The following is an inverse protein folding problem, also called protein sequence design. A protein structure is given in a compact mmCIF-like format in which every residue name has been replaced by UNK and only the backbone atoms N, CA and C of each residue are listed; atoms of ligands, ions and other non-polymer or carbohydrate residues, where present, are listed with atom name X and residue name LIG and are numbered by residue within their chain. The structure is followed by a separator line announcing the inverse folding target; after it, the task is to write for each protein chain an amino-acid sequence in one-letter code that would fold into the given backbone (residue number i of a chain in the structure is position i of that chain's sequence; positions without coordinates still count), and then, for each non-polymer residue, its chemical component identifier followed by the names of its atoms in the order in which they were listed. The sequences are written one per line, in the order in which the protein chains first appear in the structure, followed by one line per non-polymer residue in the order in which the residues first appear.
data_IF_005887018635
#
_entry.id   IF_005887018635
#
_cell.length_a   1.000
_cell.length_b   1.000
_cell.length_c   1.000
_cell.angle_alpha   90.00
_cell.angle_beta   90.00
_cell.angle_gamma   90.00
#
_symmetry.space_group_name_H-M   'P 1'
#
loop_
_entity.id
_entity.type
_entity.pdbx_description
1 polymer ?
#
# COMPACT_ATOMS: atom_id res chain seq x y z
N UNK A 1 -13.84 0.47 -10.09
CA UNK A 1 -12.95 -1.11 -10.32
C UNK A 1 -11.56 -1.43 -9.84
N UNK A 2 -11.65 -2.13 -9.12
CA UNK A 2 -9.96 -1.93 -8.30
C UNK A 2 -9.29 -3.09 -9.22
N UNK A 3 -8.01 -2.71 -9.11
CA UNK A 3 -7.21 -3.44 -10.07
C UNK A 3 -5.32 -2.94 -9.96
N UNK A 4 -4.62 -4.27 -9.84
CA UNK A 4 -3.77 -4.16 -9.17
C UNK A 4 -2.62 -4.85 -10.22
N UNK A 5 -1.34 -4.66 -11.15
CA UNK A 5 -0.42 -4.66 -11.91
C UNK A 5 0.61 -5.65 -11.33
N UNK A 6 0.73 -6.92 -10.97
CA UNK A 6 1.80 -7.99 -10.17
C UNK A 6 2.78 -8.20 -11.54
N UNK A 7 4.03 -8.10 -10.98
CA UNK A 7 5.26 -8.30 -11.87
C UNK A 7 6.08 -9.77 -10.74
N UNK A 8 5.38 -10.72 -10.64
CA UNK A 8 6.47 -11.89 -9.39
C UNK A 8 7.72 -12.14 -10.07
N UNK A 9 7.74 -12.27 -10.84
CA UNK A 9 9.51 -12.63 -11.00
C UNK A 9 10.17 -11.25 -10.80
N UNK A 10 9.49 -10.26 -10.41
CA UNK A 10 10.34 -8.92 -10.15
C UNK A 10 10.21 -8.43 -8.19
N UNK A 11 9.22 -9.43 -7.77
CA UNK A 11 8.53 -9.40 -6.56
C UNK A 11 8.08 -8.11 -6.35
N UNK A 12 7.03 -7.64 -7.35
CA UNK A 12 6.85 -6.08 -7.57
C UNK A 12 5.23 -6.13 -7.58
N UNK A 13 4.21 -5.12 -6.78
CA UNK A 13 3.56 -5.52 -7.30
C UNK A 13 2.96 -3.58 -7.12
N UNK A 14 1.93 -3.14 -8.02
CA UNK A 14 1.82 -1.72 -7.85
C UNK A 14 0.26 -1.81 -8.13
N UNK A 15 -0.34 -0.30 -7.65
CA UNK A 15 -1.75 0.31 -8.61
C UNK A 15 -1.46 1.47 -8.51
N UNK A 16 -2.59 2.53 -9.19
CA UNK A 16 -2.61 4.00 -8.94
C UNK A 16 -4.12 4.16 -8.40
N UNK A 17 -4.90 3.02 -8.04
CA UNK A 17 -6.16 3.42 -7.06
C UNK A 17 -5.88 3.63 -5.40
N UNK A 18 -7.17 3.99 -5.07
CA UNK A 18 -7.00 4.19 -3.49
C UNK A 18 -7.10 3.00 -3.25
N UNK A 19 -5.76 3.04 -1.78
CA UNK A 19 -5.41 2.45 -1.18
C UNK A 19 -5.85 1.62 0.40
N UNK A 20 -5.65 0.69 1.14
CA UNK A 20 -5.68 0.85 2.59
C UNK A 20 -5.12 -0.17 3.01
N UNK A 21 -4.19 -0.17 4.26
CA UNK A 21 -3.59 -0.94 4.93
C UNK A 21 -4.23 -0.70 5.98
N UNK A 22 -4.03 -1.90 6.56
CA UNK A 22 -4.38 -2.58 7.76
C UNK A 22 -3.17 -2.94 8.45
N UNK A 23 -2.88 -2.55 9.93
CA UNK A 23 -1.67 -2.85 10.66
C UNK A 23 -2.17 -2.52 11.72
N UNK A 24 -1.54 -3.05 12.81
CA UNK A 24 -1.51 -3.31 14.50
C UNK A 24 -1.59 -2.41 15.66
N UNK A 25 -1.70 -1.28 14.68
CA UNK A 25 -1.55 -0.14 15.47
C UNK A 25 -2.81 0.59 14.36
N UNK A 26 -3.04 0.79 13.42
CA UNK A 26 -3.82 1.53 13.06
C UNK A 26 -3.88 1.21 11.31
N UNK A 27 -5.13 1.93 10.65
CA UNK A 27 -4.97 2.07 9.29
C UNK A 27 -4.66 2.97 8.82
N UNK A 28 -3.41 2.94 7.46
CA UNK A 28 -3.06 3.87 6.17
C UNK A 28 -3.91 3.87 5.01
N UNK A 29 -4.43 5.29 4.78
CA UNK A 29 -4.72 5.06 3.19
C UNK A 29 -4.09 5.78 2.60
N UNK A 30 -4.51 5.63 0.86
CA UNK A 30 -3.42 6.75 0.23
C UNK A 30 -4.31 6.46 -1.28
N UNK A 31 -3.45 7.32 -2.28
CA UNK A 31 -3.54 6.91 -3.69
C UNK A 31 -2.70 6.78 -4.51
N UNK A 32 -2.53 5.61 -5.10
CA UNK A 32 -1.57 4.81 -5.93
C UNK A 32 -0.54 4.27 -4.69
N UNK A 33 0.08 3.16 -5.15
CA UNK A 33 1.30 2.00 -4.16
C UNK A 33 1.70 1.35 -4.75
N UNK A 34 2.82 1.41 -4.43
CA UNK A 34 4.46 0.19 -4.87
C UNK A 34 4.83 -0.96 -4.06
N UNK A 35 4.43 -1.79 -3.91
CA UNK A 35 5.08 -2.96 -3.06
C UNK A 35 6.32 -3.54 -4.02
N UNK A 36 7.39 -3.51 -2.89
CA UNK A 36 8.54 -4.67 -3.11
C UNK A 36 8.65 -5.79 -2.36
N UNK A 37 7.89 -7.19 -2.94
CA UNK A 37 7.28 -8.08 -2.19
C UNK A 37 8.78 -9.04 -1.34
N UNK A 38 10.27 -8.82 -1.73
CA UNK A 38 10.70 -9.37 -1.37
C UNK A 38 11.69 -8.50 -0.44
N UNK A 39 10.66 -6.87 -0.28
CA UNK A 39 11.82 -6.31 0.80
C UNK A 39 10.47 -6.41 2.03
N UNK A 40 9.41 -6.66 2.12
CA UNK A 40 8.27 -6.61 3.08
C UNK A 40 7.91 -4.51 2.52
N UNK A 41 8.69 -4.28 1.94
CA UNK A 41 8.28 -2.72 1.60
C UNK A 41 7.13 -2.24 0.54
N UNK A 42 6.46 -1.00 1.28
CA UNK A 42 5.50 -0.07 0.26
C UNK A 42 5.53 1.14 0.65
N UNK A 43 5.60 1.71 -0.48
CA UNK A 43 5.35 2.98 -0.83
C UNK A 43 4.33 3.32 -1.39
N UNK A 44 3.14 4.57 -0.58
CA UNK A 44 2.04 5.01 -0.90
C UNK A 44 2.42 6.45 -1.63
N UNK A 45 1.95 6.60 -2.72
CA UNK A 45 2.33 7.72 -3.81
C UNK A 45 2.05 8.98 -3.32
N UNK A 46 0.72 9.30 -3.45
CA UNK A 46 -0.03 10.66 -3.00
C UNK A 46 -1.27 10.75 -1.64
N UNK A 47 -1.98 11.25 -1.34
CA UNK A 47 -2.82 11.56 -0.22
C UNK A 47 -2.99 10.79 0.51
N UNK A 48 -1.73 10.56 0.94
CA UNK A 48 -0.91 9.29 2.66
C UNK A 48 -1.98 10.40 3.84
N UNK A 49 -2.45 9.51 4.06
CA UNK A 49 -3.54 9.43 5.62
C UNK A 49 -3.22 8.21 6.71
N UNK A 50 -2.52 8.87 7.68
CA UNK A 50 -2.24 7.68 8.81
C UNK A 50 -3.48 7.76 9.84
N UNK A 51 -4.45 6.59 10.29
CA UNK A 51 -5.38 6.91 11.35
C UNK A 51 -4.73 5.64 12.53
N UNK A 52 -3.85 6.48 13.64
CA UNK A 52 -3.45 5.56 14.67
C UNK A 52 -4.68 5.40 15.64
N UNK A 53 -4.72 4.23 16.58
CA UNK A 53 -5.47 4.41 17.54
C UNK A 53 -4.35 4.52 18.66
N UNK A 54 -4.71 5.45 19.21
CA UNK A 54 -4.12 6.01 20.94
C UNK A 54 -4.38 4.77 21.57
N UNK A 55 -3.72 3.78 22.05
CA UNK A 55 -4.06 2.81 23.43
C UNK A 55 -3.88 3.93 24.48
#
# INVERSE_FOLDING_TARGET
STRMTVFPQKQYAQTEQAVRIDGAGGTTTGKGMKTYLKEGRVDLLSNVRGQYEAR
#
